data_IF_579609841513
#
_entry.id   IF_579609841513
#
_cell.length_a   1.000
_cell.length_b   1.000
_cell.length_c   1.000
_cell.angle_alpha   90.00
_cell.angle_beta   90.00
_cell.angle_gamma   90.00
#
_symmetry.space_group_name_H-M   'P 1'
#
loop_
_entity.id
_entity.type
_entity.pdbx_description
1 polymer ?
#
# COMPACT_ATOMS: atom_id res chain seq x y z
N UNK A 1 7.28 -12.92 8.17
CA UNK A 1 5.44 -12.54 7.61
C UNK A 1 4.95 -11.78 8.54
N UNK A 2 4.56 -10.82 7.53
CA UNK A 2 3.50 -10.09 8.12
C UNK A 2 2.43 -9.78 8.33
N UNK A 3 1.50 -9.80 9.18
CA UNK A 3 -0.28 -9.72 9.76
C UNK A 3 -0.51 -8.37 10.12
N UNK A 4 -1.44 -7.94 9.14
CA UNK A 4 -2.22 -6.82 9.56
C UNK A 4 -2.90 -7.14 10.62
N UNK A 5 -3.17 -6.21 11.71
CA UNK A 5 -4.54 -6.21 13.21
C UNK A 5 -5.14 -5.31 13.09
N UNK A 6 -6.41 -5.40 13.03
CA UNK A 6 -7.18 -3.81 13.54
C UNK A 6 -7.01 -4.13 15.09
N UNK A 7 -6.90 -2.17 15.65
CA UNK A 7 -6.50 -2.13 16.75
C UNK A 7 -7.78 -0.78 16.81
N UNK A 8 -7.73 -1.03 18.17
CA UNK A 8 -8.44 0.87 18.56
C UNK A 8 -7.18 1.06 19.75
N UNK A 9 -7.07 2.43 19.65
CA UNK A 9 -6.39 3.26 20.77
C UNK A 9 -7.06 4.03 21.70
N UNK A 10 -6.72 3.03 22.66
CA UNK A 10 -7.56 3.76 23.89
C UNK A 10 -7.01 4.10 25.04
N UNK A 11 -7.30 4.99 26.06
CA UNK A 11 -6.42 5.20 27.22
C UNK A 11 -4.97 5.23 27.26
N UNK A 12 -3.82 5.27 25.84
CA UNK A 12 -2.56 5.18 25.71
C UNK A 12 -2.30 3.51 24.72
N UNK A 13 -3.23 3.01 25.10
CA UNK A 13 -3.23 1.44 24.63
C UNK A 13 -3.31 0.90 23.26
N UNK A 14 -2.94 0.43 22.88
CA UNK A 14 -3.54 -0.14 21.37
C UNK A 14 -4.20 -1.77 22.00
N UNK A 15 -5.33 -1.74 21.45
CA UNK A 15 -6.37 -2.91 21.53
C UNK A 15 -6.99 -3.87 20.39
N UNK A 16 -6.43 -4.89 20.24
CA UNK A 16 -6.70 -5.10 19.15
C UNK A 16 -8.47 -5.81 19.38
N UNK A 17 -8.91 -5.32 18.26
CA UNK A 17 -10.50 -5.71 18.11
C UNK A 17 -10.83 -7.32 18.22
N UNK A 18 -9.77 -8.23 17.54
CA UNK A 18 -9.90 -9.39 17.51
C UNK A 18 -8.76 -10.40 18.46
N UNK A 19 -9.10 -11.49 18.85
CA UNK A 19 -7.77 -12.07 19.65
C UNK A 19 -6.77 -12.37 19.00
N UNK A 20 -5.65 -12.15 18.96
CA UNK A 20 -3.97 -12.40 18.50
C UNK A 20 -3.55 -13.91 19.04
N UNK A 21 -3.31 -14.40 18.93
CA UNK A 21 -2.17 -15.87 19.13
C UNK A 21 -0.93 -15.03 19.04
N UNK A 22 -0.50 -14.78 20.01
CA UNK A 22 1.06 -14.33 19.89
C UNK A 22 1.77 -15.13 21.45
N UNK A 23 3.12 -14.85 21.19
CA UNK A 23 4.08 -15.68 22.43
C UNK A 23 4.06 -14.71 23.24
N UNK A 24 3.85 -14.93 24.50
CA UNK A 24 4.48 -13.93 25.68
C UNK A 24 5.86 -13.28 25.44
N UNK A 25 6.08 -11.70 26.00
CA UNK A 25 7.01 -11.11 25.52
C UNK A 25 7.39 -11.25 24.12
N UNK A 26 6.91 -11.62 22.85
CA UNK A 26 6.88 -10.82 21.73
C UNK A 26 7.25 -10.03 20.81
N UNK A 27 8.76 -9.42 20.62
CA UNK A 27 8.44 -8.14 20.36
C UNK A 27 7.76 -7.70 18.93
N UNK A 28 6.64 -6.79 19.15
CA UNK A 28 6.41 -6.31 17.47
C UNK A 28 6.93 -4.91 17.34
N UNK A 29 7.02 -5.08 16.07
CA UNK A 29 6.80 -3.17 14.97
C UNK A 29 5.58 -2.88 14.85
N UNK A 30 5.15 -2.04 15.29
CA UNK A 30 3.87 -1.45 14.78
C UNK A 30 4.20 -0.52 13.93
N UNK A 31 3.26 -0.66 12.62
CA UNK A 31 2.92 0.45 11.67
C UNK A 31 1.89 1.07 11.32
N UNK A 32 1.40 2.34 12.17
CA UNK A 32 0.14 2.90 11.76
C UNK A 32 -0.16 3.24 10.25
N UNK A 33 -1.16 3.56 9.73
CA UNK A 33 -1.72 3.80 8.37
C UNK A 33 -2.83 4.89 8.66
N UNK A 34 -2.70 6.31 8.33
CA UNK A 34 -3.76 6.99 8.32
C UNK A 34 -5.04 6.29 7.34
N UNK A 35 -5.88 6.46 7.17
CA UNK A 35 -7.23 6.08 6.32
C UNK A 35 -7.40 7.52 5.13
N UNK A 36 -6.94 8.36 5.82
CA UNK A 36 -6.58 9.58 5.28
C UNK A 36 -5.55 9.79 4.06
N UNK A 37 -4.18 9.05 4.89
CA UNK A 37 -3.13 8.96 4.00
C UNK A 37 -3.26 7.94 2.65
N UNK A 38 -4.33 7.86 1.69
CA UNK A 38 -4.50 7.29 0.38
C UNK A 38 -3.91 8.55 0.09
N UNK A 39 -4.25 9.50 0.39
CA UNK A 39 -4.17 10.92 -0.28
C UNK A 39 -3.01 11.36 -0.38
N UNK A 40 -2.25 10.91 0.43
CA UNK A 40 -0.94 11.24 1.21
C UNK A 40 0.15 11.97 0.91
N UNK A 41 0.36 12.55 -0.68
CA UNK A 41 1.76 13.07 -1.14
C UNK A 41 2.37 13.42 -0.41
N UNK A 42 3.26 12.46 0.24
CA UNK A 42 4.65 12.63 1.09
C UNK A 42 5.30 14.14 0.72
N UNK A 43 5.85 14.95 1.44
CA UNK A 43 6.55 16.26 0.97
C UNK A 43 7.46 15.89 0.52
N UNK A 44 7.88 14.64 0.07
CA UNK A 44 8.70 14.38 -0.35
C UNK A 44 8.49 14.40 -2.29
N UNK A 45 7.24 13.82 -2.41
CA UNK A 45 6.48 13.57 -3.53
C UNK A 45 5.62 15.04 -3.86
N UNK A 46 5.33 15.83 -3.16
CA UNK A 46 5.06 17.25 -3.39
C UNK A 46 5.88 18.46 -3.46
N UNK A 47 6.87 17.79 -3.42
CA UNK A 47 8.64 18.28 -3.69
C UNK A 47 8.99 18.11 -5.34
N UNK A 48 8.96 17.23 -5.85
CA UNK A 48 9.29 16.53 -7.20
C UNK A 48 8.63 17.39 -8.36
N UNK A 49 9.61 17.52 -9.13
CA UNK A 49 9.15 18.76 -10.41
C UNK A 49 8.81 17.88 -11.32
N UNK A 50 7.71 18.64 -12.33
CA UNK A 50 6.87 17.89 -13.47
C UNK A 50 8.16 17.59 -14.06
N UNK A 51 9.59 17.38 -14.41
CA UNK A 51 10.31 16.67 -15.03
C UNK A 51 10.87 15.43 -14.34
N UNK A 52 10.68 15.10 -13.06
CA UNK A 52 11.21 13.82 -11.96
C UNK A 52 9.73 13.76 -12.34
N UNK A 53 8.62 13.52 -12.36
CA UNK A 53 7.50 12.98 -12.47
C UNK A 53 7.29 12.47 -13.61
N UNK A 54 7.85 12.96 -14.76
CA UNK A 54 7.90 12.57 -15.93
C UNK A 54 8.95 11.73 -16.30
N UNK A 55 10.14 11.99 -16.08
CA UNK A 55 11.46 10.67 -15.73
C UNK A 55 10.80 9.45 -15.07
N UNK A 56 10.00 9.09 -13.86
CA UNK A 56 9.60 8.38 -13.13
C UNK A 56 8.56 7.59 -14.30
N UNK A 57 7.66 8.49 -15.07
CA UNK A 57 6.62 7.80 -16.01
C UNK A 57 7.81 6.72 -17.10
N UNK A 58 8.85 7.55 -17.42
CA UNK A 58 9.76 6.68 -18.80
C UNK A 58 10.18 5.84 -18.35
N UNK A 59 10.57 5.79 -16.38
CA UNK A 59 11.19 4.23 -16.62
C UNK A 59 10.14 3.12 -16.18
N UNK A 60 8.83 3.48 -16.09
CA UNK A 60 8.05 2.03 -15.84
C UNK A 60 7.80 1.50 -16.77
N UNK A 61 8.02 0.16 -16.52
CA UNK A 61 7.62 -0.87 -17.40
C UNK A 61 6.19 -0.62 -18.43
N UNK A 62 6.34 -0.87 -19.56
CA UNK A 62 4.74 -0.92 -20.21
C UNK A 62 3.93 -1.76 -20.21
N UNK A 63 4.25 -2.97 -19.35
CA UNK A 63 3.60 -3.63 -19.19
C UNK A 63 4.19 -4.59 -17.98
N UNK A 64 2.64 -4.73 -16.73
CA UNK A 64 3.15 -5.88 -15.61
C UNK A 64 3.79 -7.14 -15.82
N UNK A 65 5.17 -7.44 -16.25
CA UNK A 65 5.50 -9.04 -16.97
C UNK A 65 4.92 -9.88 -15.95
N UNK A 66 3.82 -9.82 -15.51
CA UNK A 66 3.95 -11.44 -14.54
C UNK A 66 2.64 -11.61 -13.84
N UNK A 67 1.42 -10.44 -14.61
CA UNK A 67 -0.09 -10.50 -13.80
C UNK A 67 -1.26 -11.50 -15.12
N UNK A 68 -0.37 -11.68 -15.87
CA UNK A 68 -1.46 -12.65 -17.17
C UNK A 68 -2.09 -11.90 -17.83
N UNK A 69 -1.81 -10.62 -17.55
CA UNK A 69 -3.31 -9.60 -18.05
C UNK A 69 -2.40 -8.53 -19.48
N UNK A 70 -3.21 -9.37 -20.46
CA UNK A 70 -2.10 -7.88 -21.84
C UNK A 70 -3.49 -6.81 -22.12
N UNK A 71 -2.80 -6.02 -22.93
CA UNK A 71 -3.93 -5.42 -23.52
C UNK A 71 -4.60 -5.99 -24.41
N UNK A 72 -4.18 -7.00 -25.06
CA UNK A 72 -5.56 -7.88 -25.65
C UNK A 72 -6.36 -8.44 -25.27
N UNK A 73 -6.18 -8.72 -23.58
CA UNK A 73 -7.31 -9.32 -22.82
C UNK A 73 -8.07 -7.76 -22.36
N UNK A 74 -7.76 -6.80 -22.38
CA UNK A 74 -8.51 -5.87 -22.10
C UNK A 74 -9.51 -5.88 -23.69
N UNK A 75 -8.96 -5.74 -24.67
CA UNK A 75 -9.90 -5.53 -24.88
C UNK A 75 -10.90 -6.55 -25.78
N UNK A 76 -10.35 -7.56 -25.27
CA UNK A 76 -11.66 -8.85 -25.35
C UNK A 76 -12.37 -8.80 -24.54
N UNK A 77 -12.29 -8.01 -22.99
CA UNK A 77 -13.12 -7.81 -22.08
C UNK A 77 -14.02 -7.17 -22.75
N UNK A 78 -14.18 -5.70 -23.03
CA UNK A 78 -14.71 -4.60 -23.62
C UNK A 78 -15.50 -4.84 -24.72
N UNK A 79 -14.85 -5.81 -25.43
CA UNK A 79 -15.97 -5.35 -26.82
C UNK A 79 -16.48 -6.83 -27.11
N UNK A 80 -16.37 -7.59 -26.18
CA UNK A 80 -17.27 -9.17 -26.46
C UNK A 80 -18.70 -9.08 -26.58
#
# INVERSE_FOLDING_TARGET
>A
MTTTVEVVYEAGVLRPLAPVTLAEGTHLKVTWTDPEENNYISPEDRAKTSLEILLSIAAMPMETPDDGFSGADHDRILYA
#
